data_IF_448770046871
#
_entry.id   IF_448770046871
#
_cell.length_a   1.000
_cell.length_b   1.000
_cell.length_c   1.000
_cell.angle_alpha   90.00
_cell.angle_beta   90.00
_cell.angle_gamma   90.00
#
_symmetry.space_group_name_H-M   'P 1'
#
loop_
_entity.id
_entity.type
_entity.pdbx_description
1 polymer ?
#
# COMPACT_ATOMS: atom_id res chain seq x y z
N UNK A 1 -44.92 -14.21 -0.43
CA UNK A 1 -44.87 -14.46 0.51
C UNK A 1 -44.90 -13.25 1.78
N UNK A 2 -45.67 -12.40 1.37
CA UNK A 2 -45.27 -11.50 2.85
C UNK A 2 -44.24 -10.98 3.58
N UNK A 3 -42.98 -11.04 2.80
CA UNK A 3 -41.65 -10.55 2.76
C UNK A 3 -41.10 -9.03 2.63
N UNK A 4 -41.11 -8.66 3.39
CA UNK A 4 -40.59 -7.25 3.21
C UNK A 4 -39.25 -6.93 2.51
N UNK A 5 -38.55 -5.69 2.43
CA UNK A 5 -36.79 -5.82 2.65
C UNK A 5 -36.53 -5.85 3.63
N UNK A 6 -37.20 -4.83 4.41
CA UNK A 6 -36.74 -5.03 6.12
C UNK A 6 -37.06 -6.26 6.81
N UNK A 7 -37.50 -7.35 6.49
CA UNK A 7 -37.68 -8.90 6.30
C UNK A 7 -36.73 -9.43 6.04
N UNK A 8 -35.56 -9.38 4.88
CA UNK A 8 -34.83 -10.21 4.71
C UNK A 8 -33.73 -9.69 5.54
N UNK A 9 -33.04 -10.64 6.22
CA UNK A 9 -32.18 -10.45 7.25
C UNK A 9 -30.78 -10.94 7.09
N UNK A 10 -29.82 -10.24 6.75
CA UNK A 10 -28.32 -10.76 6.80
C UNK A 10 -27.54 -10.68 7.75
N UNK A 11 -26.96 -11.97 8.23
CA UNK A 11 -26.09 -12.17 9.43
C UNK A 11 -24.71 -12.40 9.09
N UNK A 12 -23.49 -11.55 9.49
CA UNK A 12 -22.20 -11.74 9.17
C UNK A 12 -21.74 -13.10 9.99
N UNK A 13 -21.18 -13.80 9.29
CA UNK A 13 -20.85 -15.20 9.95
C UNK A 13 -19.40 -14.85 10.13
N UNK A 14 -19.15 -13.99 9.10
CA UNK A 14 -17.65 -14.49 9.11
C UNK A 14 -16.92 -12.77 8.53
N UNK A 15 -16.49 -11.89 8.97
CA UNK A 15 -15.98 -10.32 8.63
C UNK A 15 -15.37 -10.64 7.63
N UNK A 16 -15.28 -9.64 6.20
CA UNK A 16 -13.65 -9.67 5.18
C UNK A 16 -12.33 -9.36 6.06
N UNK A 17 -11.68 -9.64 5.42
CA UNK A 17 -10.13 -10.09 5.71
C UNK A 17 -9.05 -9.17 5.82
N UNK A 18 -9.87 -8.17 4.60
CA UNK A 18 -9.08 -7.18 4.23
C UNK A 18 -9.60 -5.89 4.36
N UNK A 19 -10.75 -6.03 4.77
CA UNK A 19 -11.83 -4.19 5.81
C UNK A 19 -12.07 -4.83 6.42
N UNK A 20 -13.61 -4.26 6.29
CA UNK A 20 -14.23 -4.11 7.36
C UNK A 20 -15.81 -3.85 6.23
N UNK A 21 -17.21 -4.23 6.92
CA UNK A 21 -18.23 -4.00 6.73
C UNK A 21 -18.45 -2.81 7.36
N UNK A 22 -19.33 -1.20 6.96
CA UNK A 22 -19.25 -0.62 7.96
C UNK A 22 -21.20 0.01 7.22
N UNK A 23 -21.89 -0.53 8.41
CA UNK A 23 -23.17 0.11 9.03
C UNK A 23 -23.33 1.18 9.57
N UNK A 24 -24.03 2.13 8.76
CA UNK A 24 -24.59 3.46 8.95
C UNK A 24 -25.82 3.27 9.57
N UNK A 25 -25.97 2.42 10.81
CA UNK A 25 -26.99 2.54 11.70
C UNK A 25 -26.63 3.16 13.11
N UNK A 26 -27.63 4.44 13.38
CA UNK A 26 -27.40 4.45 15.02
C UNK A 26 -27.84 3.01 16.24
N UNK A 27 -27.12 1.68 15.63
CA UNK A 27 -27.32 0.85 16.19
C UNK A 27 -25.92 0.41 16.97
N UNK A 28 -26.02 -0.43 17.95
CA UNK A 28 -24.82 -1.16 18.93
C UNK A 28 -24.31 -1.81 17.63
N UNK A 29 -22.98 -1.60 17.67
CA UNK A 29 -21.96 -2.26 16.84
C UNK A 29 -21.96 -3.82 16.75
N UNK A 30 -22.77 -4.62 17.62
CA UNK A 30 -22.55 -5.75 18.47
C UNK A 30 -23.80 -6.71 17.04
N UNK A 31 -24.51 -6.02 16.49
CA UNK A 31 -25.82 -6.62 15.99
C UNK A 31 -24.74 -6.71 14.27
N UNK A 32 -24.47 -7.41 14.22
CA UNK A 32 -23.62 -8.18 12.77
C UNK A 32 -24.84 -9.10 12.06
N UNK A 33 -25.83 -7.85 12.05
CA UNK A 33 -27.30 -8.11 11.10
C UNK A 33 -27.40 -6.84 10.71
N UNK A 34 -27.50 -6.72 9.34
CA UNK A 34 -28.65 -5.75 8.37
C UNK A 34 -29.38 -6.19 7.47
N UNK A 35 -30.04 -5.30 6.85
CA UNK A 35 -31.48 -5.58 6.17
C UNK A 35 -31.34 -5.28 4.78
N UNK A 36 -32.45 -6.13 3.90
CA UNK A 36 -32.13 -5.72 2.27
C UNK A 36 -32.40 -4.13 2.03
N UNK A 37 -33.49 -3.57 2.90
CA UNK A 37 -33.35 -2.11 2.77
C UNK A 37 -32.37 -1.70 3.18
N UNK A 38 -31.85 -1.82 4.22
CA UNK A 38 -30.35 -1.19 4.59
C UNK A 38 -29.18 -1.09 3.30
N UNK A 39 -29.54 -1.97 2.61
CA UNK A 39 -28.70 -2.15 1.46
C UNK A 39 -28.97 -1.12 0.81
N UNK A 40 -30.69 -1.50 0.41
CA UNK A 40 -30.96 -0.23 -0.62
C UNK A 40 -31.15 0.85 -0.15
N UNK A 41 -30.88 1.18 1.02
CA UNK A 41 -30.49 3.03 0.77
C UNK A 41 -28.96 2.82 1.22
N UNK A 42 -28.15 2.57 1.11
CA UNK A 42 -26.74 2.27 0.91
C UNK A 42 -26.03 2.62 2.46
N UNK A 43 -27.05 2.45 3.18
CA UNK A 43 -26.25 1.99 4.58
C UNK A 43 -25.25 1.32 5.77
N UNK A 44 -25.12 0.14 4.22
CA UNK A 44 -24.21 -0.36 4.66
C UNK A 44 -22.70 -0.54 3.34
N UNK A 45 -22.03 -0.11 3.61
CA UNK A 45 -20.35 -0.26 2.99
C UNK A 45 -19.56 -1.08 3.37
N UNK A 46 -18.73 -1.27 2.03
CA UNK A 46 -17.61 -1.71 2.65
C UNK A 46 -16.55 -1.13 2.45
N UNK A 47 -15.84 -1.31 3.32
CA UNK A 47 -14.02 -0.25 3.32
C UNK A 47 -12.85 -0.97 3.52
N UNK A 48 -12.43 -0.84 2.70
CA UNK A 48 -10.63 -1.73 2.45
C UNK A 48 -9.91 -1.04 3.44
N UNK A 49 -8.67 -1.89 3.85
CA UNK A 49 -8.15 -1.75 4.42
C UNK A 49 -6.74 -0.89 3.53
N UNK A 50 -6.75 -0.57 3.15
CA UNK A 50 -6.00 -0.11 1.93
C UNK A 50 -4.52 -0.84 1.74
N UNK A 51 -4.67 -2.22 2.12
CA UNK A 51 -3.39 -3.57 1.53
C UNK A 51 -4.03 -3.61 -0.22
N UNK A 52 -2.53 -4.09 -1.00
CA UNK A 52 -2.93 -4.31 -2.25
C UNK A 52 -3.35 -5.61 -2.77
N UNK A 53 -4.29 -6.15 -1.67
CA UNK A 53 -5.05 -7.24 -2.16
C UNK A 53 -6.53 -7.27 -3.01
N UNK A 54 -6.30 -7.49 -4.11
CA UNK A 54 -7.62 -6.85 -4.98
C UNK A 54 -8.84 -8.57 -4.84
N UNK A 55 -8.52 -9.05 -3.68
CA UNK A 55 -9.98 -10.05 -3.31
C UNK A 55 -9.91 -10.31 -1.67
N UNK A 56 -10.95 -10.16 -1.57
CA UNK A 56 -11.67 -10.21 -0.17
C UNK A 56 -13.02 -10.98 -0.46
N UNK A 57 -13.27 -11.05 0.99
CA UNK A 57 -14.62 -11.76 0.88
C UNK A 57 -15.41 -11.69 2.32
N UNK A 58 -16.86 -12.02 2.39
CA UNK A 58 -17.77 -12.03 3.36
C UNK A 58 -18.43 -12.79 3.34
N UNK A 59 -18.29 -14.01 4.70
CA UNK A 59 -19.45 -15.03 4.83
C UNK A 59 -20.90 -14.59 5.66
N UNK A 60 -22.19 -14.54 4.68
CA UNK A 60 -23.38 -13.88 4.80
C UNK A 60 -24.18 -15.01 5.18
N UNK A 61 -25.41 -14.98 6.32
CA UNK A 61 -26.45 -15.79 6.16
C UNK A 61 -27.79 -14.91 6.08
N UNK A 62 -28.59 -15.58 5.32
CA UNK A 62 -30.08 -15.36 4.39
C UNK A 62 -30.73 -15.63 5.41
N UNK A 63 -31.96 -14.67 6.38
CA UNK A 63 -33.27 -15.12 6.87
C UNK A 63 -34.10 -14.55 6.35
N UNK A 64 -35.53 -15.13 6.45
CA UNK A 64 -36.34 -14.32 5.57
C UNK A 64 -37.43 -14.04 6.83
N UNK A 65 -38.16 -13.33 7.02
CA UNK A 65 -39.24 -13.29 8.05
C UNK A 65 -40.00 -12.53 7.82
N UNK A 66 -41.19 -13.26 7.63
CA UNK A 66 -42.72 -13.05 6.90
C UNK A 66 -43.61 -11.84 7.82
N UNK A 67 -44.06 -11.11 7.28
CA UNK A 67 -45.66 -9.97 7.99
C UNK A 67 -46.29 -11.72 8.78
N UNK A 68 -46.94 -11.23 9.77
CA UNK A 68 -47.88 -11.83 10.24
C UNK A 68 -49.18 -12.62 9.63
N UNK A 69 -49.59 -13.49 9.60
CA UNK A 69 -50.77 -14.47 8.69
C UNK A 69 -49.43 -15.29 7.35
N UNK A 70 -47.85 -14.88 6.94
CA UNK A 70 -47.48 -15.46 6.08
C UNK A 70 -46.87 -16.49 6.56
N UNK A 71 -46.83 -17.58 5.54
CA UNK A 71 -45.52 -18.61 6.30
C UNK A 71 -45.07 -19.22 4.91
N UNK A 72 -43.83 -18.81 5.04
CA UNK A 72 -42.80 -19.43 3.80
C UNK A 72 -42.89 -20.66 4.10
N UNK A 73 -42.45 -21.57 2.24
CA UNK A 73 -42.51 -22.27 2.07
C UNK A 73 -41.22 -22.92 2.77
N UNK A 74 -41.24 -24.41 2.49
CA UNK A 74 -40.17 -25.29 3.80
C UNK A 74 -38.84 -24.86 3.27
N UNK A 75 -38.59 -25.32 2.18
CA UNK A 75 -37.06 -24.88 1.80
C UNK A 75 -36.54 -23.42 1.78
N UNK A 76 -37.20 -22.27 2.32
CA UNK A 76 -37.10 -20.94 2.39
C UNK A 76 -37.07 -20.79 3.94
N UNK A 77 -37.72 -21.61 4.92
CA UNK A 77 -37.58 -21.50 6.42
C UNK A 77 -36.22 -21.29 6.88
N UNK A 78 -35.56 -22.14 6.35
CA UNK A 78 -33.98 -22.41 7.08
C UNK A 78 -33.07 -21.20 7.13
N UNK A 79 -32.29 -20.65 7.55
CA UNK A 79 -31.38 -19.79 6.91
C UNK A 79 -30.08 -20.58 6.06
N UNK A 80 -29.68 -19.52 5.23
CA UNK A 80 -29.30 -19.91 4.00
C UNK A 80 -27.84 -19.05 4.22
N UNK A 81 -26.60 -20.53 4.15
CA UNK A 81 -25.03 -19.06 4.30
C UNK A 81 -24.72 -19.31 2.60
N UNK A 82 -23.80 -18.04 2.77
CA UNK A 82 -23.29 -17.66 1.31
C UNK A 82 -21.86 -16.96 1.53
N UNK A 83 -21.19 -17.00 0.37
CA UNK A 83 -20.30 -16.39 0.26
C UNK A 83 -20.67 -14.94 -0.72
N UNK A 84 -19.85 -13.85 0.06
CA UNK A 84 -20.14 -12.63 -0.71
C UNK A 84 -18.92 -11.98 -1.41
N UNK A 85 -17.70 -12.36 -2.57
CA UNK A 85 -17.44 -12.25 -3.05
C UNK A 85 -16.27 -10.51 -2.93
N UNK A 86 -15.39 -9.96 -2.51
CA UNK A 86 -14.97 -8.60 -2.94
C UNK A 86 -13.75 -8.45 -3.71
N UNK A 87 -14.58 -7.63 -4.47
CA UNK A 87 -13.10 -7.61 -5.89
C UNK A 87 -12.68 -5.73 -5.62
N UNK A 88 -11.71 -5.81 -5.22
CA UNK A 88 -11.11 -4.23 -4.84
C UNK A 88 -10.17 -4.37 -6.15
N UNK A 89 -9.88 -3.41 -7.07
CA UNK A 89 -8.92 -2.81 -7.80
C UNK A 89 -8.20 -2.09 -7.43
N UNK A 90 -7.15 -2.47 -6.76
CA UNK A 90 -5.61 -1.54 -6.40
C UNK A 90 -5.09 -0.41 -7.28
N UNK A 91 -4.84 0.55 -6.58
CA UNK A 91 -4.04 1.47 -7.44
C UNK A 91 -3.02 1.67 -6.72
N UNK A 92 -1.79 1.77 -7.64
CA UNK A 92 -0.32 2.19 -7.53
C UNK A 92 -0.34 3.27 -6.81
N UNK A 93 0.35 3.46 -5.38
CA UNK A 93 0.59 4.51 -4.72
C UNK A 93 2.33 4.50 -4.93
N UNK A 94 2.64 5.86 -4.73
CA UNK A 94 3.63 6.43 -5.16
C UNK A 94 4.98 5.90 -4.10
N UNK A 95 6.26 5.16 -4.51
CA UNK A 95 7.32 5.11 -3.50
C UNK A 95 7.61 6.37 -2.53
N UNK A 96 8.03 5.73 -1.77
CA UNK A 96 8.33 6.81 -0.78
C UNK A 96 9.58 6.43 -0.18
N UNK A 97 10.72 8.03 0.05
CA UNK A 97 11.74 7.62 0.84
C UNK A 97 12.01 7.92 1.95
N UNK A 98 12.47 6.69 2.90
CA UNK A 98 12.34 6.71 4.27
C UNK A 98 14.03 7.16 4.35
N UNK A 99 14.14 8.41 5.19
CA UNK A 99 15.86 8.32 5.26
C UNK A 99 15.72 8.46 7.03
N UNK A 100 16.95 7.67 7.60
CA UNK A 100 17.51 7.48 8.87
C UNK A 100 17.08 9.38 9.70
N UNK A 101 17.16 9.31 11.32
CA UNK A 101 17.23 10.26 11.66
C UNK A 101 18.76 11.24 11.62
N UNK A 102 19.38 10.50 11.54
CA UNK A 102 21.12 11.12 11.14
C UNK A 102 21.03 11.71 9.71
N UNK A 103 20.60 11.93 9.05
CA UNK A 103 20.76 11.72 7.49
C UNK A 103 22.08 12.95 7.26
N UNK A 104 22.95 12.62 7.64
CA UNK A 104 24.47 13.65 7.39
C UNK A 104 26.04 12.28 7.52
N UNK A 105 25.88 12.89 6.25
CA UNK A 105 27.15 11.85 5.68
C UNK A 105 28.09 12.71 5.49
N UNK A 106 28.95 12.16 6.91
CA UNK A 106 30.59 13.02 6.88
C UNK A 106 31.90 12.21 5.77
N UNK A 107 32.26 12.76 4.81
CA UNK A 107 33.51 11.86 4.27
C UNK A 107 34.58 13.77 3.88
N UNK A 108 35.74 12.96 4.43
CA UNK A 108 36.85 13.60 3.92
C UNK A 108 36.94 14.47 1.98
N UNK A 109 37.67 14.37 2.02
CA UNK A 109 37.90 15.07 0.37
C UNK A 109 38.97 14.34 0.15
N UNK A 110 38.34 13.56 -1.37
CA UNK A 110 39.23 12.11 -1.93
C UNK A 110 38.48 11.08 -1.13
N UNK A 111 37.62 11.21 -0.12
CA UNK A 111 37.10 9.82 0.39
C UNK A 111 35.97 9.25 -0.49
N UNK A 112 35.26 7.77 -0.46
CA UNK A 112 34.17 7.13 -1.28
C UNK A 112 33.22 6.53 0.35
N UNK A 113 32.26 6.21 0.05
CA UNK A 113 31.43 5.24 0.79
C UNK A 113 29.84 4.18 0.12
N UNK A 114 30.56 3.22 0.79
CA UNK A 114 29.54 2.81 0.06
C UNK A 114 28.24 3.07 1.00
N UNK A 115 27.19 3.05 0.16
CA UNK A 115 25.57 3.94 0.15
C UNK A 115 24.90 2.34 0.68
N UNK A 116 23.75 2.07 1.30
CA UNK A 116 23.50 0.82 1.52
C UNK A 116 21.80 1.61 2.25
N UNK A 117 21.04 0.57 2.60
CA UNK A 117 19.58 0.62 3.30
C UNK A 117 19.58 1.66 4.96
N UNK A 118 21.04 1.77 5.50
CA UNK A 118 21.48 2.41 6.40
C UNK A 118 21.26 4.16 6.13
N UNK A 119 21.07 4.12 4.65
CA UNK A 119 21.20 5.68 4.53
C UNK A 119 20.51 5.86 3.58
N UNK A 120 19.93 5.31 2.89
CA UNK A 120 18.82 5.78 1.49
C UNK A 120 18.01 3.99 2.11
N UNK A 121 16.77 4.25 2.13
CA UNK A 121 15.66 3.45 2.15
C UNK A 121 14.48 3.80 1.36
N UNK A 122 14.12 2.81 0.63
CA UNK A 122 12.78 3.20 -0.19
C UNK A 122 12.18 2.06 0.62
N UNK A 123 10.42 2.78 0.60
CA UNK A 123 9.86 1.87 0.70
C UNK A 123 8.61 1.90 -0.31
N UNK A 124 8.10 0.72 -0.85
CA UNK A 124 6.76 0.65 -1.95
C UNK A 124 6.40 -0.17 -1.78
N UNK A 125 4.72 -0.66 -1.97
CA UNK A 125 4.51 -2.08 -1.18
C UNK A 125 4.28 -2.45 -2.57
N UNK A 126 3.43 -1.92 -3.78
CA UNK A 126 3.49 -2.42 -5.01
C UNK A 126 4.74 -2.60 -5.54
N UNK A 127 5.52 -2.33 -5.60
CA UNK A 127 6.72 -2.51 -6.34
C UNK A 127 8.58 -2.77 -5.94
N UNK A 128 8.76 -4.32 -6.61
CA UNK A 128 9.74 -5.05 -6.09
C UNK A 128 11.29 -4.06 -5.90
N UNK A 129 12.30 -4.40 -5.33
CA UNK A 129 13.38 -3.53 -5.04
C UNK A 129 14.32 -3.57 -6.21
N UNK A 130 14.54 -4.39 -7.42
CA UNK A 130 14.72 -4.46 -8.41
C UNK A 130 14.10 -3.35 -9.60
N UNK A 131 13.15 -3.19 -9.41
CA UNK A 131 12.62 -2.70 -10.44
C UNK A 131 12.17 -0.98 -9.65
N UNK A 132 12.37 -0.71 -8.30
CA UNK A 132 12.14 0.58 -7.76
C UNK A 132 13.90 1.49 -8.47
N UNK A 133 13.69 2.60 -8.86
CA UNK A 133 14.76 3.39 -9.66
C UNK A 133 14.89 4.76 -8.92
N UNK A 134 16.08 4.62 -8.18
CA UNK A 134 16.74 6.05 -7.12
C UNK A 134 17.52 6.59 -8.24
N UNK A 135 17.31 7.75 -8.75
CA UNK A 135 17.82 9.02 -9.12
C UNK A 135 18.79 10.01 -8.77
N UNK A 136 19.99 10.52 -8.59
CA UNK A 136 20.65 11.44 -7.91
C UNK A 136 20.47 12.82 -8.76
N UNK A 137 20.08 13.78 -8.52
CA UNK A 137 19.89 14.77 -9.50
C UNK A 137 20.97 16.03 -9.39
N UNK A 138 21.66 15.94 -8.39
CA UNK A 138 22.80 17.44 -7.77
C UNK A 138 24.03 17.23 -7.53
N UNK A 139 24.26 15.26 -8.67
CA UNK A 139 25.79 15.64 -8.62
C UNK A 139 26.53 16.29 -9.64
N UNK A 140 27.82 17.07 -9.16
CA UNK A 140 28.62 18.25 -9.94
C UNK A 140 29.81 17.55 -10.97
N UNK A 141 29.43 16.76 -11.98
CA UNK A 141 30.68 16.53 -12.34
C UNK A 141 31.40 17.40 -13.49
N UNK A 142 32.29 17.07 -13.28
CA UNK A 142 33.55 16.36 -13.20
C UNK A 142 34.27 17.10 -11.59
N UNK A 143 34.17 17.88 -11.23
CA UNK A 143 35.04 18.59 -10.32
C UNK A 143 34.53 18.34 -8.98
N UNK A 144 33.11 17.45 -8.89
CA UNK A 144 31.87 17.18 -7.73
C UNK A 144 32.10 15.65 -7.46
N UNK A 145 31.23 15.26 -6.43
CA UNK A 145 31.00 13.58 -6.11
C UNK A 145 30.16 13.29 -7.25
N UNK A 146 30.33 12.17 -7.24
CA UNK A 146 29.41 10.76 -8.42
C UNK A 146 29.19 9.67 -7.54
N UNK A 147 28.23 9.35 -8.28
CA UNK A 147 27.65 7.73 -7.66
C UNK A 147 28.58 6.44 -8.56
N UNK A 148 28.86 5.75 -8.23
CA UNK A 148 29.83 4.79 -9.28
C UNK A 148 29.15 2.95 -8.55
N UNK A 149 29.33 2.18 -9.20
CA UNK A 149 29.26 0.68 -9.01
C UNK A 149 30.50 -0.07 -9.07
N UNK A 150 30.54 -0.50 -8.30
CA UNK A 150 31.56 -1.42 -7.17
C UNK A 150 31.62 -2.63 -9.01
N UNK A 151 30.71 -3.04 -9.54
CA UNK A 151 31.06 -3.62 -10.88
C UNK A 151 31.71 -2.53 -11.81
N UNK A 152 31.86 -1.80 -12.15
CA UNK A 152 32.07 -0.70 -13.30
C UNK A 152 32.91 0.77 -12.41
N UNK A 153 34.26 0.27 -11.70
CA UNK A 153 34.73 1.28 -11.19
C UNK A 153 35.29 2.65 -12.19
N UNK A 154 34.98 4.03 -11.65
CA UNK A 154 35.14 5.12 -12.02
C UNK A 154 34.43 5.68 -12.82
N UNK A 155 32.87 4.81 -13.56
CA UNK A 155 31.91 5.40 -14.44
C UNK A 155 31.17 6.04 -13.72
N UNK A 156 30.56 7.27 -13.28
CA UNK A 156 29.91 7.96 -12.91
C UNK A 156 28.10 7.15 -13.69
N UNK A 157 27.31 7.12 -12.37
CA UNK A 157 25.81 6.63 -12.65
C UNK A 157 24.69 7.74 -11.97
N UNK A 158 24.15 8.37 -12.66
CA UNK A 158 22.89 8.89 -11.98
C UNK A 158 21.84 8.42 -11.53
N UNK A 159 21.73 7.41 -11.67
CA UNK A 159 20.81 6.19 -11.12
C UNK A 159 21.24 4.48 -10.81
N UNK A 160 20.22 4.16 -10.09
CA UNK A 160 20.91 2.93 -9.53
C UNK A 160 19.76 2.12 -9.08
N UNK A 161 18.90 0.60 -8.66
CA UNK A 161 18.07 0.20 -8.45
C UNK A 161 18.33 0.15 -6.65
N UNK A 162 17.24 0.23 -6.13
CA UNK A 162 17.25 -0.45 -4.93
C UNK A 162 18.13 -1.96 -4.53
N UNK A 163 17.18 -2.97 -5.25
CA UNK A 163 17.99 -3.92 -5.30
C UNK A 163 19.63 -3.52 -5.04
N UNK A 164 20.54 -2.97 -6.37
CA UNK A 164 21.92 -2.96 -6.15
C UNK A 164 22.57 -2.00 -4.76
N UNK A 165 21.23 -1.32 -4.56
CA UNK A 165 21.97 -0.80 -3.42
C UNK A 165 21.60 -1.63 -2.02
N UNK A 166 20.82 -2.26 -1.74
CA UNK A 166 20.82 -3.53 -1.09
C UNK A 166 21.89 -5.20 -1.06
N UNK A 167 22.10 -4.79 -2.07
CA UNK A 167 23.64 -5.67 -2.65
C UNK A 167 25.46 -4.98 -2.05
N UNK A 168 25.00 -3.73 -1.73
CA UNK A 168 26.26 -2.70 -1.38
C UNK A 168 26.76 -2.69 -2.37
N UNK A 169 26.56 -2.63 -3.15
CA UNK A 169 27.62 -2.47 -5.16
C UNK A 169 27.46 -0.88 -5.40
N UNK A 170 27.00 0.19 -4.70
CA UNK A 170 26.59 1.39 -4.90
C UNK A 170 27.67 2.54 -4.13
N UNK A 171 28.37 3.20 -4.85
CA UNK A 171 29.43 3.58 -3.55
C UNK A 171 29.15 5.68 -4.44
N UNK A 172 28.91 6.34 -3.12
CA UNK A 172 28.62 7.59 -3.39
C UNK A 172 30.89 8.27 -3.57
N UNK A 173 31.03 8.79 -3.90
CA UNK A 173 32.67 9.35 -4.29
C UNK A 173 32.62 10.59 -4.23
N UNK A 174 33.42 11.63 -3.26
CA UNK A 174 33.70 12.51 -2.92
C UNK A 174 35.34 13.36 -3.35
N UNK A 175 34.80 13.82 -4.41
CA UNK A 175 36.20 14.60 -5.15
C UNK A 175 36.62 16.08 -4.30
N UNK A 176 35.67 16.57 -3.13
CA UNK A 176 36.46 16.95 -2.59
C UNK A 176 35.96 18.98 -3.10
N UNK A 177 35.28 19.16 -3.73
CA UNK A 177 34.37 20.31 -3.56
C UNK A 177 33.22 19.84 -2.64
N UNK A 178 33.17 21.06 -1.55
CA UNK A 178 32.31 21.39 -0.19
C UNK A 178 30.82 20.87 -0.86
N UNK A 179 30.32 19.73 -0.98
CA UNK A 179 28.66 19.21 -1.27
C UNK A 179 28.19 18.68 -0.24
N UNK A 180 27.12 20.01 -0.08
CA UNK A 180 26.82 20.07 1.11
C UNK A 180 25.56 19.18 1.14
N UNK A 181 24.51 18.53 0.32
CA UNK A 181 23.25 17.69 -0.20
C UNK A 181 23.48 17.02 -1.05
N UNK A 182 22.45 16.19 -1.06
CA UNK A 182 22.61 15.37 -2.32
C UNK A 182 20.83 14.99 -2.41
N UNK A 183 20.22 15.00 -3.21
CA UNK A 183 18.40 15.41 -3.75
C UNK A 183 18.53 13.97 -4.37
N UNK A 184 17.83 13.24 -4.10
CA UNK A 184 17.16 11.90 -4.55
C UNK A 184 15.57 12.08 -5.23
N UNK A 185 15.82 11.46 -6.42
CA UNK A 185 14.27 11.43 -6.76
C UNK A 185 14.03 9.86 -6.90
N UNK A 186 13.10 9.23 -6.85
CA UNK A 186 12.35 7.78 -6.82
C UNK A 186 11.41 7.06 -7.62
N UNK A 187 11.30 6.26 -8.66
CA UNK A 187 10.27 5.88 -9.47
C UNK A 187 10.30 4.32 -9.38
N UNK A 188 8.88 4.19 -9.39
CA UNK A 188 8.63 2.35 -9.49
C UNK A 188 8.35 2.45 -11.11
N UNK A 189 8.25 3.66 -12.16
CA UNK A 189 7.74 3.07 -13.67
C UNK A 189 7.24 3.69 -13.89
N UNK A 190 5.75 3.88 -13.00
CA UNK A 190 4.29 4.61 -12.78
C UNK A 190 4.42 5.94 -12.61
N UNK A 191 5.03 5.84 -11.17
CA UNK A 191 4.68 6.98 -10.28
C UNK A 191 5.74 8.00 -10.07
N UNK A 192 6.39 8.75 -9.42
CA UNK A 192 7.89 9.40 -9.25
C UNK A 192 8.03 10.06 -7.75
N UNK A 193 8.57 10.21 -6.74
CA UNK A 193 8.67 10.87 -5.52
C UNK A 193 8.90 12.29 -6.53
N UNK A 194 8.44 13.37 -5.47
CA UNK A 194 9.30 14.49 -5.14
C UNK A 194 10.31 14.76 -4.96
N UNK A 195 11.02 15.64 -5.07
CA UNK A 195 12.84 15.40 -4.75
C UNK A 195 13.21 15.51 -3.46
N UNK A 196 13.44 14.68 -3.06
CA UNK A 196 14.15 14.52 -1.57
C UNK A 196 15.37 14.85 -1.51
N UNK A 197 15.90 16.01 -0.36
CA UNK A 197 16.91 16.60 0.16
C UNK A 197 18.07 15.49 1.22
N UNK A 198 19.00 14.85 0.93
CA UNK A 198 19.59 14.54 1.77
C UNK A 198 20.78 15.11 2.52
N UNK A 199 21.25 15.37 3.41
CA UNK A 199 22.69 15.95 3.77
C UNK A 199 23.81 15.27 3.87
#
# INVERSE_FOLDING_TARGET
YGVRESGVLFHVITPPSRGRLDVHLWRRPEDDTFTLLDLNNDWVGYVHDGSETSEDSVVLELELVTRSGYILPSYLQSRHRFVLPVRVVARNDAPSIVLPPANVLRLAAGSSKTLTNQIINVVDSDTPPNRLRISVLNLKEPEGAYIESSQVPGTPLHSFTMEQLNQDIITYVHRGSPDTQIVLKVTDGLETTGPVISQ
#
